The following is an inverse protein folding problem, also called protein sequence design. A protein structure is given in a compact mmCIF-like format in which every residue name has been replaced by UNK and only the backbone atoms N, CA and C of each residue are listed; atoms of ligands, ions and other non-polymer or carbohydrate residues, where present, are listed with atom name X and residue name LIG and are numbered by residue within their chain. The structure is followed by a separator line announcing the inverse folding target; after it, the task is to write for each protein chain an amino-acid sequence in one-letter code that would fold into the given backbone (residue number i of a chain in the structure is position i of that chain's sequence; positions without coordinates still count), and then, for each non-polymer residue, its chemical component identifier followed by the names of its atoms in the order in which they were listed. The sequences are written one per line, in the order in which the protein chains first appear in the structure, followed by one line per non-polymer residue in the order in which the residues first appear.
data_IF_423354558266
#
_entry.id   IF_423354558266
#
_cell.length_a   1.000
_cell.length_b   1.000
_cell.length_c   1.000
_cell.angle_alpha   90.00
_cell.angle_beta   90.00
_cell.angle_gamma   90.00
#
_symmetry.space_group_name_H-M   'P 1'
#
loop_
_entity.id
_entity.type
_entity.pdbx_description
1 polymer ?
#
# COMPACT_ATOMS: atom_id res chain seq x y z
N UNK A 1 34.84 -29.87 -2.71
CA UNK A 1 33.71 -29.35 -3.36
C UNK A 1 33.97 -27.93 -3.60
N UNK A 2 34.21 -27.91 -5.45
CA UNK A 2 34.50 -26.49 -6.10
C UNK A 2 33.24 -25.27 -5.83
N UNK A 3 33.18 -24.42 -4.85
CA UNK A 3 32.43 -23.13 -5.29
C UNK A 3 32.87 -22.42 -6.54
N UNK A 4 32.78 -22.78 -7.76
CA UNK A 4 32.62 -21.73 -8.31
C UNK A 4 31.70 -20.92 -8.65
N UNK A 5 32.23 -19.69 -8.15
CA UNK A 5 32.11 -18.42 -8.38
C UNK A 5 31.14 -18.39 -10.46
N UNK A 6 29.75 -18.74 -10.07
CA UNK A 6 28.91 -18.48 -11.06
C UNK A 6 28.72 -16.83 -10.81
N UNK A 7 29.57 -15.90 -11.47
CA UNK A 7 29.13 -14.84 -11.98
C UNK A 7 28.48 -14.62 -13.09
N UNK A 8 26.99 -15.09 -12.85
CA UNK A 8 26.17 -15.39 -13.90
C UNK A 8 25.35 -14.06 -13.91
N UNK A 9 25.59 -13.38 -14.65
CA UNK A 9 24.40 -12.07 -14.83
C UNK A 9 23.36 -12.88 -15.29
N UNK A 10 22.41 -13.12 -14.19
CA UNK A 10 21.20 -13.44 -14.22
C UNK A 10 20.30 -12.48 -14.64
N UNK A 11 20.18 -11.88 -15.56
CA UNK A 11 19.01 -10.76 -16.26
C UNK A 11 17.79 -11.45 -15.62
N UNK A 12 17.31 -11.93 -14.37
CA UNK A 12 16.07 -11.39 -14.14
C UNK A 12 15.05 -10.81 -15.34
N UNK A 13 14.35 -11.36 -15.83
CA UNK A 13 13.47 -10.93 -16.65
C UNK A 13 11.98 -10.54 -15.79
N UNK A 14 11.92 -9.50 -15.14
CA UNK A 14 10.75 -9.55 -14.65
C UNK A 14 9.80 -8.95 -15.56
N UNK A 15 9.10 -10.53 -16.47
CA UNK A 15 7.97 -10.37 -17.31
C UNK A 15 6.90 -9.45 -17.88
N UNK A 16 6.90 -8.71 -16.89
CA UNK A 16 5.71 -7.68 -17.46
C UNK A 16 6.34 -6.29 -17.14
N UNK A 17 7.50 -6.14 -16.67
CA UNK A 17 7.67 -4.74 -16.87
C UNK A 17 8.83 -4.31 -17.93
N UNK A 18 7.99 -4.08 -19.07
CA UNK A 18 9.00 -3.21 -19.77
C UNK A 18 8.74 -2.32 -19.87
N UNK A 19 10.21 -1.59 -18.68
CA UNK A 19 10.49 -0.17 -18.55
C UNK A 19 10.23 0.46 -19.60
N UNK A 20 8.99 0.81 -19.98
CA UNK A 20 9.20 1.60 -21.11
C UNK A 20 10.18 3.04 -20.53
N UNK A 21 11.26 3.30 -20.87
CA UNK A 21 11.88 4.22 -20.22
C UNK A 21 11.05 5.91 -20.58
N UNK A 22 10.21 5.94 -19.74
CA UNK A 22 10.08 7.32 -19.20
C UNK A 22 10.30 7.97 -18.59
N UNK A 23 11.89 8.55 -18.89
CA UNK A 23 12.94 9.81 -18.38
C UNK A 23 11.78 11.05 -18.59
N UNK A 24 10.69 10.88 -17.63
CA UNK A 24 10.65 12.08 -17.47
C UNK A 24 10.68 12.45 -16.31
N UNK A 25 11.88 13.07 -16.86
CA UNK A 25 12.66 14.52 -15.97
C UNK A 25 11.18 15.26 -15.29
N UNK A 26 10.73 14.69 -13.57
CA UNK A 26 9.94 15.85 -13.31
C UNK A 26 10.70 16.99 -12.42
N UNK A 27 11.15 18.03 -13.33
CA UNK A 27 11.44 18.91 -12.95
C UNK A 27 10.55 19.65 -12.88
N UNK A 28 10.16 19.55 -11.13
CA UNK A 28 8.93 20.32 -10.40
C UNK A 28 9.30 21.89 -10.86
N UNK A 29 9.34 22.34 -11.67
CA UNK A 29 9.36 24.12 -11.68
C UNK A 29 8.63 24.95 -10.51
N UNK A 30 8.90 25.26 -9.85
CA UNK A 30 7.79 26.18 -9.19
C UNK A 30 7.47 27.40 -10.10
N UNK A 31 6.49 27.73 -9.43
CA UNK A 31 5.54 28.95 -10.34
C UNK A 31 5.08 29.08 -11.53
N UNK A 32 3.56 28.91 -11.40
CA UNK A 32 2.82 30.09 -12.07
C UNK A 32 2.00 29.98 -10.88
N UNK A 33 1.59 31.32 -10.57
CA UNK A 33 0.50 31.99 -10.05
C UNK A 33 -0.47 31.74 -10.40
N UNK A 34 -1.82 30.90 -10.52
CA UNK A 34 -2.91 31.42 -10.62
C UNK A 34 -3.70 31.92 -9.61
N UNK A 35 -3.60 33.30 -9.66
CA UNK A 35 -5.17 34.13 -9.11
C UNK A 35 -6.51 33.96 -9.60
N UNK A 36 -7.24 32.83 -8.80
CA UNK A 36 -8.65 32.68 -9.29
C UNK A 36 -9.26 33.43 -8.23
N UNK A 37 -9.76 34.62 -8.58
CA UNK A 37 -10.68 35.44 -7.23
C UNK A 37 -12.06 34.98 -7.15
N UNK A 38 -12.70 34.10 -6.53
CA UNK A 38 -13.58 33.49 -6.48
C UNK A 38 -14.21 33.88 -5.62
N UNK A 39 -14.94 35.25 -5.41
CA UNK A 39 -16.06 35.26 -4.49
C UNK A 39 -17.55 35.27 -4.19
N UNK A 40 -17.65 34.19 -3.81
CA UNK A 40 -18.63 33.36 -3.44
C UNK A 40 -19.52 33.83 -2.03
N UNK A 41 -20.48 35.01 -2.44
CA UNK A 41 -21.76 35.51 -1.50
C UNK A 41 -22.68 35.13 -1.27
N UNK A 42 -22.46 33.57 -0.29
CA UNK A 42 -23.96 33.01 0.24
C UNK A 42 -24.20 33.18 1.51
N UNK A 43 -25.50 34.34 1.16
CA UNK A 43 -26.15 34.56 2.47
C UNK A 43 -27.28 33.45 2.81
N UNK A 44 -26.64 32.86 3.83
CA UNK A 44 -28.08 32.15 4.21
C UNK A 44 -28.39 32.07 5.75
N UNK A 45 -28.91 32.80 5.85
CA UNK A 45 -29.84 32.96 7.07
C UNK A 45 -30.65 31.89 7.44
N UNK A 46 -30.63 31.03 7.67
CA UNK A 46 -30.94 30.06 8.76
C UNK A 46 -30.74 30.20 10.45
N UNK A 47 -31.78 30.90 10.87
CA UNK A 47 -32.25 30.93 12.32
C UNK A 47 -32.98 29.96 12.93
N UNK A 48 -32.62 28.72 13.54
CA UNK A 48 -33.27 27.37 13.92
C UNK A 48 -32.63 27.67 14.87
N UNK A 49 -34.25 28.03 15.86
CA UNK A 49 -33.95 27.49 17.30
C UNK A 49 -34.53 26.26 17.47
N UNK A 50 -33.72 24.92 17.53
CA UNK A 50 -34.14 24.11 18.15
C UNK A 50 -33.15 23.74 19.80
N UNK A 51 -34.09 24.43 20.88
CA UNK A 51 -34.00 24.03 22.17
C UNK A 51 -33.91 22.33 21.82
N UNK A 52 -33.46 21.32 21.99
CA UNK A 52 -33.77 20.42 22.04
C UNK A 52 -32.56 19.64 23.11
N UNK A 53 -32.75 19.59 24.34
CA UNK A 53 -33.00 18.85 25.47
C UNK A 53 -32.48 17.29 25.34
N UNK A 54 -31.63 16.99 24.38
CA UNK A 54 -31.35 15.56 24.39
C UNK A 54 -30.52 15.17 25.40
N UNK A 55 -30.95 13.97 26.63
CA UNK A 55 -29.92 13.21 26.93
C UNK A 55 -30.29 12.02 26.65
N UNK A 56 -28.95 11.60 25.66
CA UNK A 56 -28.44 10.79 25.03
C UNK A 56 -27.66 10.16 25.69
N UNK A 57 -28.05 9.06 27.11
CA UNK A 57 -26.76 8.41 27.18
C UNK A 57 -26.64 7.08 26.73
N UNK A 58 -25.57 7.35 25.76
CA UNK A 58 -24.72 6.45 24.42
C UNK A 58 -24.55 5.16 24.94
N UNK A 59 -25.10 4.55 25.80
CA UNK A 59 -24.16 2.93 25.85
C UNK A 59 -24.81 2.08 24.83
N UNK A 60 -23.93 1.68 24.07
CA UNK A 60 -23.55 0.82 23.32
C UNK A 60 -22.03 0.93 22.07
N UNK A 61 -21.09 0.86 22.59
CA UNK A 61 -19.77 1.29 21.99
C UNK A 61 -19.85 -0.57 21.75
N UNK A 62 -20.51 -0.39 20.12
CA UNK A 62 -20.29 -1.23 19.55
C UNK A 62 -19.15 -1.19 17.92
N UNK A 63 -17.77 -1.60 18.58
CA UNK A 63 -16.74 -1.33 17.52
C UNK A 63 -17.53 -2.39 16.54
N UNK A 64 -18.00 -1.37 15.71
CA UNK A 64 -18.34 -2.10 14.04
C UNK A 64 -17.28 -1.69 12.92
N UNK A 65 -17.33 -2.86 12.48
CA UNK A 65 -16.41 -2.41 11.40
C UNK A 65 -16.36 -1.36 10.59
N UNK A 66 -15.52 -0.30 10.21
CA UNK A 66 -15.69 0.83 9.27
C UNK A 66 -14.76 0.31 7.75
N UNK A 67 -15.92 0.51 7.21
CA UNK A 67 -15.31 0.36 5.98
C UNK A 67 -14.44 1.50 5.25
N UNK A 68 -13.27 0.87 4.86
CA UNK A 68 -12.30 2.01 4.14
C UNK A 68 -12.12 1.49 2.55
N UNK A 69 -11.32 2.94 1.84
CA UNK A 69 -11.58 2.42 0.14
C UNK A 69 -10.51 3.32 -0.35
N UNK A 70 -9.95 3.00 -1.49
CA UNK A 70 -8.91 4.47 -2.12
C UNK A 70 -8.11 3.54 -3.14
N UNK A 71 -7.23 4.12 -3.08
CA UNK A 71 -6.33 4.21 -4.56
C UNK A 71 -4.72 4.16 -3.58
N UNK A 72 -3.65 3.39 -4.17
CA UNK A 72 -2.71 3.06 -3.99
C UNK A 72 -1.08 3.16 -5.39
N UNK A 73 -0.15 3.65 -5.02
CA UNK A 73 0.81 3.51 -5.97
C UNK A 73 1.94 2.98 -5.80
N UNK A 74 2.60 2.75 -6.54
CA UNK A 74 4.36 2.34 -6.36
C UNK A 74 4.61 3.34 -6.79
N UNK A 75 5.75 3.80 -5.43
CA UNK A 75 6.25 5.01 -5.54
C UNK A 75 8.26 4.47 -6.17
N UNK A 76 8.30 3.34 -5.40
CA UNK A 76 9.87 3.48 -6.01
C UNK A 76 9.97 1.53 -6.03
N UNK A 77 10.39 0.89 -6.25
CA UNK A 77 10.79 -0.44 -6.35
C UNK A 77 12.92 -0.59 -6.43
N UNK A 78 13.10 -1.03 -5.40
CA UNK A 78 14.77 -1.60 -5.34
C UNK A 78 14.72 -2.36 -6.77
N UNK A 79 16.49 -2.45 -6.70
CA UNK A 79 17.09 -3.66 -8.08
C UNK A 79 16.16 -5.47 -6.82
N UNK A 80 15.81 -6.24 -7.31
CA UNK A 80 15.30 -7.54 -6.74
C UNK A 80 16.96 -7.98 -6.47
N UNK A 81 17.21 -8.42 -5.25
CA UNK A 81 18.09 -9.49 -4.48
C UNK A 81 17.50 -11.29 -4.83
N UNK A 82 18.92 -11.70 -5.21
CA UNK A 82 18.60 -13.12 -5.45
C UNK A 82 18.94 -13.76 -3.97
N UNK A 83 17.88 -14.47 -3.19
CA UNK A 83 17.59 -15.12 -1.63
C UNK A 83 18.48 -16.42 -1.99
N UNK A 84 17.58 -17.18 -2.56
CA UNK A 84 17.69 -18.89 -2.70
C UNK A 84 17.24 -19.33 -3.69
N UNK A 85 17.07 -20.53 -3.84
CA UNK A 85 16.82 -21.69 -5.44
C UNK A 85 16.49 -22.90 -4.24
N UNK A 86 15.02 -22.96 -3.95
CA UNK A 86 14.72 -24.08 -3.20
C UNK A 86 14.32 -25.71 -3.80
N UNK A 87 14.18 -25.19 -5.13
CA UNK A 87 13.90 -26.40 -6.50
C UNK A 87 14.08 -25.53 -7.65
N UNK A 88 14.58 -26.76 -8.85
CA UNK A 88 14.86 -26.23 -9.71
C UNK A 88 13.68 -25.24 -10.07
N UNK A 89 12.60 -25.21 -9.85
CA UNK A 89 11.31 -24.47 -10.20
C UNK A 89 10.74 -23.86 -9.30
N UNK A 90 11.53 -23.73 -8.11
CA UNK A 90 11.03 -22.39 -7.13
C UNK A 90 12.42 -21.31 -6.78
N UNK A 91 12.03 -20.27 -6.69
CA UNK A 91 13.23 -18.85 -6.60
C UNK A 91 12.85 -18.11 -5.73
N UNK A 92 13.69 -17.55 -4.92
CA UNK A 92 13.00 -16.65 -4.20
C UNK A 92 13.78 -15.74 -4.10
N UNK A 93 13.31 -14.15 -4.11
CA UNK A 93 13.75 -13.07 -4.52
C UNK A 93 13.35 -12.07 -3.07
N UNK A 94 14.07 -11.06 -2.46
CA UNK A 94 13.71 -10.24 -1.98
C UNK A 94 14.01 -8.86 -3.07
N UNK A 95 12.29 -7.86 -2.88
CA UNK A 95 12.56 -6.60 -3.37
C UNK A 95 12.09 -6.02 -2.85
N UNK A 96 12.70 -4.48 -2.16
CA UNK A 96 12.60 -3.37 -1.27
C UNK A 96 11.49 -2.72 -2.19
N UNK A 97 10.72 -2.26 -2.06
CA UNK A 97 9.56 -1.46 -2.89
C UNK A 97 8.65 -0.03 -1.64
N UNK A 98 8.43 0.97 -1.90
CA UNK A 98 7.56 2.31 -1.52
C UNK A 98 6.27 2.11 -2.05
N UNK A 99 5.43 2.22 -1.43
CA UNK A 99 4.02 2.51 -1.56
C UNK A 99 3.62 3.93 -1.14
N UNK A 100 2.74 4.35 -2.09
CA UNK A 100 1.90 5.46 -1.76
C UNK A 100 0.02 5.31 -1.37
N UNK A 101 -0.54 5.64 -0.91
CA UNK A 101 -2.04 5.23 -0.59
C UNK A 101 -2.65 6.74 -0.48
N UNK A 102 -3.84 6.35 -1.43
CA UNK A 102 -4.72 7.82 -1.15
C UNK A 102 -6.15 7.33 -1.12
N UNK A 103 -7.11 8.30 -0.03
CA UNK A 103 -8.35 7.69 0.13
C UNK A 103 -8.42 7.78 1.58
N UNK A 104 -9.17 7.05 1.77
CA UNK A 104 -9.70 6.76 3.49
C UNK A 104 -8.23 5.82 4.05
N UNK A 105 -7.64 5.86 3.17
CA UNK A 105 -6.15 5.19 4.03
C UNK A 105 -5.17 6.06 3.28
N UNK A 106 -4.54 7.78 4.10
CA UNK A 106 -3.64 8.59 3.09
C UNK A 106 -2.29 8.46 3.94
N UNK A 107 -1.21 7.84 2.95
CA UNK A 107 0.00 7.47 3.99
C UNK A 107 1.09 6.45 3.22
N UNK A 108 2.24 6.49 3.68
CA UNK A 108 2.81 5.36 2.91
C UNK A 108 3.56 4.34 3.68
N UNK A 109 3.89 3.32 3.22
CA UNK A 109 4.62 2.21 3.71
C UNK A 109 6.29 2.94 3.34
N UNK A 110 7.08 2.57 4.39
CA UNK A 110 8.89 2.97 3.91
C UNK A 110 9.58 1.90 4.40
N UNK A 111 10.53 1.53 2.88
CA UNK A 111 11.16 0.27 3.87
C UNK A 111 10.88 -0.96 3.54
N UNK A 112 9.69 -1.34 2.61
CA UNK A 112 9.56 -2.75 2.69
C UNK A 112 9.83 -3.69 1.48
N UNK A 113 10.50 -4.80 2.57
CA UNK A 113 11.19 -5.52 1.69
C UNK A 113 10.18 -6.59 1.04
N UNK A 114 9.69 -7.16 0.25
CA UNK A 114 8.94 -8.45 0.36
C UNK A 114 9.63 -9.40 -0.17
N UNK A 115 9.48 -10.31 0.32
CA UNK A 115 9.64 -11.88 0.19
C UNK A 115 8.91 -12.53 -0.95
N UNK A 116 9.61 -13.12 -2.41
CA UNK A 116 9.24 -13.23 -3.33
C UNK A 116 9.24 -14.72 -3.46
N UNK A 117 8.04 -15.72 -3.69
CA UNK A 117 8.68 -16.93 -4.03
C UNK A 117 8.11 -17.11 -5.64
N UNK A 118 8.86 -18.04 -6.66
CA UNK A 118 8.72 -17.84 -7.26
C UNK A 118 8.42 -19.03 -8.35
N UNK A 119 7.30 -19.50 -8.81
CA UNK A 119 7.06 -20.70 -8.91
C UNK A 119 7.17 -20.95 -10.61
N UNK A 120 7.99 -21.07 -10.91
CA UNK A 120 9.05 -21.43 -12.22
C UNK A 120 10.48 -21.93 -13.09
N UNK A 121 10.78 -21.97 -13.88
CA UNK A 121 12.27 -21.56 -14.13
C UNK A 121 12.77 -19.96 -13.85
N UNK A 122 13.59 -19.60 -12.93
CA UNK A 122 14.04 -18.23 -12.63
C UNK A 122 13.70 -17.38 -13.56
N UNK A 123 14.29 -17.66 -15.21
CA UNK A 123 14.24 -16.86 -16.20
C UNK A 123 13.26 -16.77 -17.13
N UNK A 124 12.26 -17.33 -16.42
CA UNK A 124 11.12 -17.27 -17.12
C UNK A 124 9.35 -16.62 -16.50
N UNK A 125 8.23 -16.26 -17.29
CA UNK A 125 7.06 -15.72 -16.30
C UNK A 125 6.55 -16.86 -15.87
N UNK A 126 6.19 -16.81 -14.48
CA UNK A 126 5.53 -17.43 -13.80
C UNK A 126 4.76 -17.26 -12.73
N UNK A 127 3.78 -17.48 -12.56
CA UNK A 127 3.13 -17.14 -11.18
C UNK A 127 3.86 -16.97 -9.58
N UNK A 128 3.59 -15.96 -9.14
CA UNK A 128 4.32 -15.71 -7.73
C UNK A 128 3.87 -15.38 -6.19
N UNK A 129 4.11 -16.08 -5.17
CA UNK A 129 3.51 -15.36 -4.04
C UNK A 129 4.30 -14.09 -3.92
N UNK A 130 3.67 -13.63 -2.89
CA UNK A 130 4.71 -12.50 -1.81
C UNK A 130 4.13 -12.73 -0.35
N UNK A 131 5.13 -12.00 0.31
CA UNK A 131 4.91 -11.93 1.71
C UNK A 131 5.72 -10.44 1.99
N UNK A 132 5.25 -9.64 3.27
CA UNK A 132 6.26 -8.22 3.73
C UNK A 132 5.64 -8.19 4.78
N UNK A 133 6.25 -7.33 5.36
CA UNK A 133 5.82 -7.00 6.81
C UNK A 133 6.58 -5.37 7.16
N UNK A 134 6.02 -5.19 7.52
CA UNK A 134 6.84 -3.24 7.41
C UNK A 134 6.03 -2.43 8.72
N UNK A 135 6.37 -1.01 8.19
CA UNK A 135 5.34 0.31 9.59
C UNK A 135 4.92 1.04 7.96
N UNK A 136 3.69 1.34 8.28
CA UNK A 136 3.24 2.25 7.43
C UNK A 136 3.04 3.73 8.52
N UNK A 137 3.17 4.82 7.70
CA UNK A 137 2.35 6.19 8.54
C UNK A 137 1.28 6.88 7.73
N UNK A 138 0.48 7.51 7.98
CA UNK A 138 -0.45 7.91 7.73
C UNK A 138 -1.60 8.53 8.76
N UNK A 139 -2.75 9.23 7.68
CA UNK A 139 -3.83 9.11 7.97
C UNK A 139 -5.21 8.11 7.94
N UNK A 140 -5.86 7.35 8.67
CA UNK A 140 -7.29 6.68 8.65
C UNK A 140 -8.11 6.95 8.43
N UNK A 141 -9.23 7.41 7.93
CA UNK A 141 -10.14 8.13 8.16
C UNK A 141 -10.21 9.26 8.88
N UNK A 142 -8.76 10.48 8.58
CA UNK A 142 -8.79 11.16 9.09
C UNK A 142 -7.61 11.18 10.32
N UNK A 143 -7.39 10.30 11.04
CA UNK A 143 -7.05 10.14 12.06
C UNK A 143 -5.22 9.80 12.01
N UNK A 144 -4.34 10.55 12.34
CA UNK A 144 -3.08 10.59 11.77
C UNK A 144 -2.34 9.51 13.04
N UNK A 145 -1.16 9.02 12.79
CA UNK A 145 -0.54 7.83 13.27
C UNK A 145 -0.02 7.12 12.23
N UNK A 146 0.88 6.17 12.70
CA UNK A 146 1.54 5.21 11.84
C UNK A 146 1.35 3.58 12.90
N UNK A 147 1.26 2.27 12.10
CA UNK A 147 1.28 0.72 12.73
C UNK A 147 1.89 0.36 11.67
N UNK A 148 2.56 -1.04 12.40
CA UNK A 148 3.26 -2.17 11.89
C UNK A 148 2.05 -3.37 11.06
N UNK A 149 2.14 -3.56 9.84
CA UNK A 149 1.57 -4.89 9.40
C UNK A 149 2.38 -5.68 8.54
N UNK A 150 1.38 -6.75 8.34
CA UNK A 150 1.66 -8.16 7.22
C UNK A 150 0.96 -7.60 6.34
N UNK A 151 1.61 -7.91 5.09
CA UNK A 151 1.08 -8.10 3.85
C UNK A 151 1.50 -9.32 2.72
N UNK A 152 0.50 -10.31 2.15
CA UNK A 152 0.52 -11.14 1.64
C UNK A 152 -0.06 -11.34 0.81
N UNK A 153 0.38 -12.13 -0.56
CA UNK A 153 -0.29 -11.91 -1.36
C UNK A 153 0.12 -13.12 -2.94
N UNK A 154 -0.92 -12.77 -3.95
CA UNK A 154 0.12 -13.49 -5.71
C UNK A 154 -0.04 -12.60 -6.35
N UNK A 155 0.76 -12.92 -7.29
CA UNK A 155 1.07 -11.65 -8.66
C UNK A 155 0.86 -13.15 -9.69
N UNK A 156 -0.03 -12.90 -11.00
CA UNK A 156 -0.09 -13.97 -12.55
C UNK A 156 1.02 -13.54 -13.17
N UNK A 157 0.96 -14.85 -14.02
CA UNK A 157 1.83 -14.13 -15.12
C UNK A 157 1.95 -13.06 -15.69
N UNK A 158 0.58 -12.22 -15.78
CA UNK A 158 0.35 -10.83 -16.09
C UNK A 158 0.61 -9.48 -15.35
N UNK A 159 1.04 -9.82 -13.87
CA UNK A 159 1.24 -8.98 -13.26
C UNK A 159 0.27 -8.10 -12.42
N UNK A 160 -1.16 -8.85 -12.62
CA UNK A 160 -1.81 -8.37 -12.01
C UNK A 160 -1.55 -9.11 -10.83
N UNK A 161 -1.66 -8.43 -9.60
CA UNK A 161 -1.34 -8.37 -7.87
C UNK A 161 -2.54 -8.79 -6.89
N UNK A 162 -2.86 -9.78 -6.24
CA UNK A 162 -3.81 -9.71 -4.95
C UNK A 162 -3.37 -10.02 -3.87
N UNK A 163 -3.72 -8.80 -2.76
CA UNK A 163 -3.21 -9.59 -1.54
C UNK A 163 -3.83 -8.83 -0.49
N UNK A 164 -3.51 -9.43 0.43
CA UNK A 164 -4.56 -8.75 1.98
C UNK A 164 -3.23 -8.21 3.21
N UNK A 165 -3.66 -6.86 3.52
CA UNK A 165 -2.64 -6.28 4.68
C UNK A 165 -3.26 -6.50 5.66
N UNK A 166 -2.82 -6.60 6.60
CA UNK A 166 -3.09 -7.22 8.02
C UNK A 166 -2.45 -5.68 9.20
N UNK A 167 -3.57 -5.09 9.70
CA UNK A 167 -2.94 -4.42 10.94
C UNK A 167 -2.28 -4.91 12.08
N UNK A 168 -0.94 -4.38 12.55
CA UNK A 168 -0.53 -4.78 14.32
C UNK A 168 -1.86 -4.33 14.73
N UNK A 169 -2.78 -4.35 15.35
CA UNK A 169 -3.73 -3.45 16.26
C UNK A 169 -2.90 -3.06 17.57
N UNK A 170 -1.51 -4.00 17.89
CA UNK A 170 -0.49 -3.48 18.97
C UNK A 170 0.60 -2.75 19.12
N UNK A 171 0.47 -2.60 17.62
CA UNK A 171 1.60 -1.54 17.19
C UNK A 171 1.58 0.11 16.59
N UNK A 172 -0.19 0.21 16.56
CA UNK A 172 -0.62 1.61 16.27
C UNK A 172 -0.21 2.50 17.33
N UNK A 173 0.16 4.16 16.94
CA UNK A 173 0.68 5.32 17.33
C UNK A 173 -0.63 6.30 17.11
N UNK A 174 -0.37 7.42 17.80
CA UNK A 174 -1.08 8.68 17.59
C UNK A 174 -3.10 8.37 18.01
N UNK A 175 -3.43 9.08 16.64
CA UNK A 175 -4.86 8.77 16.70
C UNK A 175 -5.38 7.36 16.30
N UNK A 176 -4.53 6.59 16.21
CA UNK A 176 -4.46 5.72 15.53
C UNK A 176 -4.31 4.44 16.51
N UNK A 177 -4.47 4.67 17.40
CA UNK A 177 -4.11 3.62 18.71
C UNK A 177 -5.35 2.90 19.22
N UNK A 178 -5.00 1.33 19.06
CA UNK A 178 -6.65 0.17 19.22
C UNK A 178 -6.89 0.27 18.11
N UNK A 179 -6.64 0.72 16.52
CA UNK A 179 -6.73 0.43 15.13
C UNK A 179 -6.60 -1.21 14.72
N UNK A 180 -7.13 -2.04 14.59
CA UNK A 180 -7.46 -3.31 13.86
C UNK A 180 -8.04 -3.28 12.54
N UNK A 181 -7.63 -4.18 11.68
CA UNK A 181 -8.33 -4.55 10.33
C UNK A 181 -7.58 -5.09 9.41
N UNK A 182 -7.82 -5.34 8.47
CA UNK A 182 -7.89 -6.01 6.60
C UNK A 182 -8.24 -5.46 5.89
N UNK A 183 -7.04 -5.40 4.98
CA UNK A 183 -7.27 -4.09 3.99
C UNK A 183 -7.05 -5.20 2.51
N UNK A 184 -7.71 -5.09 1.32
CA UNK A 184 -7.52 -5.99 0.40
C UNK A 184 -7.02 -4.91 -1.07
N UNK A 185 -6.23 -5.64 -1.42
CA UNK A 185 -5.17 -4.88 -2.34
C UNK A 185 -5.41 -5.56 -3.80
N UNK A 186 -6.14 -4.70 -4.63
CA UNK A 186 -5.78 -5.49 -6.13
C UNK A 186 -5.25 -4.48 -7.02
N UNK A 187 -4.46 -4.55 -7.74
CA UNK A 187 -3.33 -3.75 -8.85
C UNK A 187 -2.34 -4.38 -9.91
N UNK A 188 -1.81 -4.05 -10.69
CA UNK A 188 -0.43 -4.30 -11.06
C UNK A 188 0.77 -4.15 -10.71
N UNK A 189 1.61 -5.50 -9.98
CA UNK A 189 2.77 -4.93 -9.77
C UNK A 189 3.95 -3.73 -10.72
N UNK A 190 4.06 -2.74 -9.62
CA UNK A 190 5.06 -1.66 -10.15
C UNK A 190 4.70 -0.70 -10.82
N UNK A 191 3.07 -0.79 -10.67
CA UNK A 191 2.03 0.38 -11.23
C UNK A 191 1.17 0.71 -9.97
N UNK A 192 0.41 -0.01 -9.50
CA UNK A 192 -0.74 0.65 -8.54
C UNK A 192 -2.18 -0.40 -8.54
N UNK A 193 -2.86 0.09 -8.05
CA UNK A 193 -4.34 -0.06 -7.89
C UNK A 193 -5.32 0.41 -6.91
N UNK A 194 -6.23 -0.97 -6.58
CA UNK A 194 -6.99 -0.08 -5.54
C UNK A 194 -7.24 -0.47 -4.38
N UNK A 195 -7.54 -0.25 -3.35
CA UNK A 195 -7.31 -1.19 -1.73
C UNK A 195 -9.02 -0.84 -1.31
N UNK A 196 -9.86 -2.17 -0.65
CA UNK A 196 -10.67 -2.16 -0.25
C UNK A 196 -10.65 -2.86 0.94
N UNK A 197 -11.40 -2.76 2.28
CA UNK A 197 -11.60 -2.69 3.84
C UNK A 197 -12.26 -2.96 4.75
N UNK A 198 -12.25 -3.17 6.15
CA UNK A 198 -12.00 -3.03 6.87
C UNK A 198 -11.98 -2.93 8.56
N UNK A 199 -11.86 -1.39 8.79
CA UNK A 199 -10.92 -1.46 10.24
C UNK A 199 -11.99 -1.15 11.35
N UNK A 200 -11.57 -1.15 12.41
CA UNK A 200 -12.15 -0.98 13.61
C UNK A 200 -10.80 -0.68 14.95
N UNK A 201 -11.79 0.25 15.62
CA UNK A 201 -11.14 0.69 16.82
C UNK A 201 -11.52 0.14 18.44
N UNK A 202 -10.46 -0.52 18.85
CA UNK A 202 -10.88 -1.15 20.27
C UNK A 202 -11.10 -0.03 21.51
#
# INVERSE_FOLDING_TARGET
MNLRSLSSKVAIIFSGLTLVGFVGLVTTTPDAQAKGHGKGKGHGKGKGHGKGKGHGKGHGHHNHPLAVDGSFGVVSMGPPTWASQETPDLCVLLLPATFSFTGDFDGSFTDCEFYIEHYGPCDQPAPESFSSAGSWSGAVLGGEGSFDFSFEGEIDAQGNALGDLVIDGGSCTGELEGLDGTISLDGVTGVGGTYSGAVEFD
#
